data_IF_788413627059
#
_entry.id   IF_788413627059
#
_cell.length_a   1.000
_cell.length_b   1.000
_cell.length_c   1.000
_cell.angle_alpha   90.00
_cell.angle_beta   90.00
_cell.angle_gamma   90.00
#
_symmetry.space_group_name_H-M   'P 1'
#
loop_
_entity.id
_entity.type
_entity.pdbx_description
1 polymer ?
#
# COMPACT_ATOMS: atom_id res chain seq x y z
N UNK A 1 -22.88 65.72 12.48
CA UNK A 1 -22.89 65.39 11.32
C UNK A 1 -22.29 65.15 10.32
N UNK A 2 -20.86 64.59 10.17
CA UNK A 2 -19.94 64.07 8.71
C UNK A 2 -20.47 62.87 8.45
N UNK A 3 -21.02 62.75 6.88
CA UNK A 3 -20.87 61.20 6.84
C UNK A 3 -19.52 61.16 5.95
N UNK A 4 -19.11 59.83 5.99
CA UNK A 4 -18.23 59.61 4.96
C UNK A 4 -18.55 59.09 3.79
N UNK A 5 -18.04 58.99 2.78
CA UNK A 5 -18.50 58.38 1.46
C UNK A 5 -18.26 57.33 1.16
N UNK A 6 -18.51 55.76 1.15
CA UNK A 6 -18.33 54.84 0.76
C UNK A 6 -17.73 54.22 -0.28
N UNK A 7 -16.79 53.80 -0.26
CA UNK A 7 -15.52 53.44 -1.20
C UNK A 7 -16.20 52.37 -2.13
N UNK A 8 -16.82 52.72 -3.53
CA UNK A 8 -17.13 51.64 -4.33
C UNK A 8 -16.31 50.67 -4.67
N UNK A 9 -16.57 49.50 -4.67
CA UNK A 9 -15.26 48.17 -5.00
C UNK A 9 -15.16 48.23 -6.44
N UNK A 10 -13.63 48.85 -6.65
CA UNK A 10 -13.52 49.02 -8.54
C UNK A 10 -13.49 47.35 -8.84
N UNK A 11 -14.42 47.26 -10.13
CA UNK A 11 -14.64 46.22 -10.99
C UNK A 11 -13.56 45.97 -11.95
N UNK A 12 -13.17 44.80 -11.77
CA UNK A 12 -11.86 44.49 -12.52
C UNK A 12 -12.23 44.19 -13.64
N UNK A 13 -11.64 44.35 -14.75
CA UNK A 13 -12.15 44.44 -16.69
C UNK A 13 -11.85 42.93 -16.87
N UNK A 14 -12.92 42.80 -17.32
CA UNK A 14 -13.36 41.19 -17.79
C UNK A 14 -11.96 40.43 -18.58
N UNK A 15 -10.92 41.32 -18.96
CA UNK A 15 -9.83 40.88 -20.00
C UNK A 15 -8.76 40.41 -18.65
N UNK A 16 -9.27 40.80 -17.84
CA UNK A 16 -7.96 40.28 -16.22
C UNK A 16 -8.17 39.45 -15.49
N UNK A 17 -9.62 38.74 -15.69
CA UNK A 17 -9.80 37.43 -15.31
C UNK A 17 -9.28 36.17 -15.86
N UNK A 18 -8.56 35.46 -15.09
CA UNK A 18 -7.77 34.45 -15.26
C UNK A 18 -8.78 33.23 -15.06
N UNK A 19 -8.93 32.49 -16.38
CA UNK A 19 -10.35 31.54 -16.27
C UNK A 19 -9.73 30.11 -15.17
N UNK A 20 -10.24 30.46 -13.96
CA UNK A 20 -10.19 28.89 -13.32
C UNK A 20 -11.28 28.12 -13.78
N UNK A 21 -10.49 27.31 -14.40
CA UNK A 21 -11.34 26.35 -14.29
C UNK A 21 -11.57 25.22 -13.25
N UNK A 22 -12.46 24.96 -12.80
CA UNK A 22 -12.77 23.86 -11.63
C UNK A 22 -13.06 22.72 -11.92
N UNK A 23 -12.97 22.26 -12.68
CA UNK A 23 -13.73 20.91 -13.67
C UNK A 23 -13.22 20.02 -13.03
N UNK A 24 -11.63 20.41 -13.08
CA UNK A 24 -10.37 19.66 -12.30
C UNK A 24 -10.23 18.73 -11.03
N UNK A 25 -11.02 19.91 -10.24
CA UNK A 25 -10.75 19.72 -8.66
C UNK A 25 -11.74 19.50 -7.91
N UNK A 26 -12.36 18.19 -8.71
CA UNK A 26 -13.46 17.70 -7.80
C UNK A 26 -12.94 16.39 -7.69
N UNK A 27 -13.37 15.34 -6.80
CA UNK A 27 -12.94 14.13 -6.77
C UNK A 27 -13.09 13.13 -7.95
N UNK A 28 -12.38 12.51 -8.33
CA UNK A 28 -11.97 11.97 -10.09
C UNK A 28 -13.00 10.36 -9.92
N UNK A 29 -12.59 10.23 -8.58
CA UNK A 29 -12.52 8.98 -8.22
C UNK A 29 -12.97 8.78 -7.02
N UNK A 30 -14.31 7.87 -6.77
CA UNK A 30 -15.26 7.25 -5.48
C UNK A 30 -13.87 7.12 -4.51
N UNK A 31 -12.23 6.61 -4.77
CA UNK A 31 -11.90 6.45 -3.76
C UNK A 31 -10.13 6.75 -3.48
N UNK A 32 -10.69 8.32 -4.23
CA UNK A 32 -9.28 9.08 -4.10
C UNK A 32 -9.26 8.86 -2.66
N UNK A 33 -7.71 9.12 -2.12
CA UNK A 33 -7.85 8.60 -0.59
C UNK A 33 -7.09 10.85 -0.17
N UNK A 34 -6.93 11.50 -1.56
CA UNK A 34 -6.70 13.11 -1.29
C UNK A 34 -7.97 13.41 -1.51
N UNK A 35 -8.73 14.07 -0.28
CA UNK A 35 -9.89 14.53 -0.14
C UNK A 35 -9.51 16.13 0.30
N UNK A 36 -9.96 16.94 -1.49
CA UNK A 36 -10.28 18.58 -0.65
C UNK A 36 -10.92 18.78 0.24
N UNK A 37 -10.18 19.42 1.67
CA UNK A 37 -11.03 20.28 2.62
C UNK A 37 -11.97 20.62 1.97
N UNK A 38 -13.22 20.31 2.88
CA UNK A 38 -14.50 21.15 2.48
C UNK A 38 -14.66 22.55 3.18
N UNK A 39 -13.57 23.70 2.70
CA UNK A 39 -13.35 24.64 2.84
C UNK A 39 -14.18 25.31 2.14
N UNK A 40 -15.29 26.31 1.93
CA UNK A 40 -15.52 27.05 1.07
C UNK A 40 -14.52 27.69 0.44
N UNK A 41 -14.36 27.96 -1.21
CA UNK A 41 -13.59 28.79 -2.20
C UNK A 41 -13.45 30.35 -1.20
N UNK A 42 -12.12 30.46 -1.03
CA UNK A 42 -11.91 31.83 -0.93
C UNK A 42 -12.38 32.60 -2.12
N UNK A 43 -13.01 33.61 -1.91
CA UNK A 43 -13.36 34.78 -3.19
C UNK A 43 -12.32 36.23 -3.13
N UNK A 44 -11.16 35.78 -1.65
CA UNK A 44 -9.93 36.52 -2.36
C UNK A 44 -9.12 35.87 -2.77
N UNK A 45 -8.91 36.42 -3.92
CA UNK A 45 -7.40 36.31 -4.72
C UNK A 45 -6.18 37.42 -4.35
N UNK A 46 -5.57 36.00 -3.54
CA UNK A 46 -4.17 36.37 -3.26
C UNK A 46 -3.22 36.98 -3.86
N UNK A 47 -2.51 37.78 -3.80
CA UNK A 47 -1.38 38.40 -4.32
C UNK A 47 -0.13 37.04 -3.78
N UNK A 48 -0.34 36.71 -2.47
CA UNK A 48 0.31 36.62 -1.19
C UNK A 48 -0.04 35.38 -1.26
N UNK A 49 0.68 33.88 -1.36
CA UNK A 49 0.94 32.59 -0.54
C UNK A 49 1.25 32.38 1.01
N UNK A 50 0.14 32.12 1.73
CA UNK A 50 0.23 32.23 3.71
C UNK A 50 0.42 30.46 3.40
N UNK A 51 1.58 29.95 3.99
CA UNK A 51 1.86 28.57 4.04
C UNK A 51 0.95 27.51 5.06
N UNK A 52 0.17 26.65 5.04
CA UNK A 52 -0.62 26.20 5.56
C UNK A 52 0.47 25.92 6.86
N UNK A 53 0.27 26.71 8.50
CA UNK A 53 1.02 26.08 9.22
C UNK A 53 0.67 24.95 10.42
N UNK A 54 1.74 24.09 9.85
CA UNK A 54 1.37 22.79 10.43
C UNK A 54 2.08 22.93 11.96
N UNK A 55 1.26 22.41 12.81
CA UNK A 55 2.51 22.68 14.53
C UNK A 55 3.42 21.68 14.16
N UNK A 56 4.64 21.52 14.71
CA UNK A 56 5.78 20.36 14.99
C UNK A 56 5.01 19.32 15.68
N UNK A 57 5.45 18.71 15.10
CA UNK A 57 4.90 17.32 15.76
C UNK A 57 5.73 16.42 15.60
N UNK A 58 6.19 15.34 16.78
CA UNK A 58 6.90 14.46 17.18
C UNK A 58 6.83 12.79 16.13
N UNK A 59 7.51 12.39 15.67
CA UNK A 59 7.43 10.82 14.88
C UNK A 59 7.03 10.15 16.48
N UNK A 60 6.07 9.38 16.12
CA UNK A 60 5.90 8.53 17.38
C UNK A 60 5.47 6.93 17.49
N UNK A 61 6.41 5.85 17.47
CA UNK A 61 6.44 4.45 17.33
C UNK A 61 5.36 4.48 18.29
N UNK A 62 4.17 3.60 18.16
CA UNK A 62 3.13 2.97 19.00
C UNK A 62 4.02 1.70 19.52
N UNK A 63 3.40 1.70 20.30
CA UNK A 63 3.44 0.10 21.42
C UNK A 63 3.51 -1.05 20.19
N UNK A 64 5.12 -1.24 19.99
CA UNK A 64 5.00 -2.80 19.41
C UNK A 64 4.47 -4.23 19.90
N UNK A 65 4.46 -5.06 19.30
CA UNK A 65 4.17 -6.74 20.07
C UNK A 65 5.22 -7.15 20.95
N UNK A 66 5.26 -7.87 21.66
CA UNK A 66 6.60 -8.32 22.62
C UNK A 66 7.69 -9.04 22.01
N UNK A 67 7.30 -9.58 20.66
CA UNK A 67 8.13 -10.58 19.61
C UNK A 67 8.19 -10.06 18.51
N UNK A 68 9.25 -10.26 17.91
CA UNK A 68 9.35 -10.08 16.45
C UNK A 68 8.31 -11.10 15.65
N UNK A 69 7.96 -12.36 15.84
CA UNK A 69 7.38 -12.79 15.08
C UNK A 69 5.88 -12.65 15.36
N UNK A 70 5.16 -11.77 16.28
CA UNK A 70 3.96 -10.97 16.38
C UNK A 70 4.41 -10.05 15.16
N UNK A 71 4.96 -8.89 15.35
CA UNK A 71 5.32 -8.20 14.70
C UNK A 71 4.99 -8.38 13.15
N UNK A 72 6.09 -9.25 12.75
CA UNK A 72 5.78 -9.97 10.97
C UNK A 72 4.27 -10.36 11.03
N UNK A 73 3.69 -10.93 11.79
CA UNK A 73 2.39 -11.42 11.46
C UNK A 73 1.09 -10.59 11.81
N UNK A 74 1.66 -9.20 11.99
CA UNK A 74 0.62 -7.92 11.30
C UNK A 74 1.11 -7.52 10.00
N UNK A 75 2.00 -7.57 9.63
CA UNK A 75 2.35 -7.60 8.02
C UNK A 75 1.79 -8.45 6.90
N UNK A 76 2.09 -9.64 7.98
CA UNK A 76 1.58 -10.68 7.21
C UNK A 76 0.94 -11.98 8.01
N UNK A 77 -0.39 -11.31 7.86
CA UNK A 77 -1.21 -12.31 9.14
C UNK A 77 -1.77 -13.69 8.21
N UNK A 78 -1.68 -14.48 9.72
CA UNK A 78 -2.00 -16.19 9.35
C UNK A 78 -3.34 -16.24 8.02
N UNK A 79 -4.30 -15.65 8.06
CA UNK A 79 -5.56 -15.75 7.71
C UNK A 79 -4.70 -15.58 6.31
N UNK A 80 -4.32 -14.51 5.79
CA UNK A 80 -3.67 -14.30 4.43
C UNK A 80 -3.01 -15.39 4.23
N UNK A 81 -1.62 -15.61 4.84
CA UNK A 81 -1.09 -16.92 4.19
C UNK A 81 -2.39 -18.19 4.15
N UNK A 82 -3.04 -18.55 4.70
CA UNK A 82 -4.11 -19.75 4.62
C UNK A 82 -4.60 -19.35 3.20
N UNK A 83 -4.98 -18.49 2.84
CA UNK A 83 -5.23 -18.14 1.83
C UNK A 83 -4.22 -18.44 0.43
N UNK A 84 -3.80 -18.09 0.77
CA UNK A 84 -2.15 -18.56 -0.51
C UNK A 84 -2.22 -19.83 -0.58
N UNK A 85 -2.15 -20.64 0.64
CA UNK A 85 -1.96 -21.63 0.74
C UNK A 85 -2.96 -22.76 0.51
N UNK A 86 -4.23 -22.63 -0.19
CA UNK A 86 -5.49 -22.91 -0.66
C UNK A 86 -5.34 -22.55 -1.82
N UNK A 87 -5.28 -21.34 -2.45
CA UNK A 87 -5.01 -21.07 -4.21
C UNK A 87 -3.48 -21.97 -4.68
N UNK A 88 -2.71 -21.63 -4.12
CA UNK A 88 -1.32 -22.92 -4.13
C UNK A 88 -1.85 -23.55 -4.03
N UNK A 89 -2.52 -24.57 -3.07
CA UNK A 89 -2.87 -26.48 -3.08
C UNK A 89 -3.67 -26.72 -3.96
N UNK A 90 -4.68 -25.68 -4.39
CA UNK A 90 -5.73 -25.78 -5.47
C UNK A 90 -5.08 -26.37 -7.02
N UNK A 91 -5.79 -27.66 -7.17
CA UNK A 91 -5.26 -28.74 -8.06
C UNK A 91 -5.61 -27.84 -9.29
N UNK A 92 -6.65 -27.47 -9.59
CA UNK A 92 -6.85 -26.23 -10.36
C UNK A 92 -5.10 -25.43 -11.25
N UNK A 93 -4.50 -25.38 -10.12
CA UNK A 93 -3.45 -24.13 -9.92
C UNK A 93 -2.29 -25.08 -10.87
N UNK A 94 -2.62 -26.37 -11.19
CA UNK A 94 -1.61 -27.03 -11.64
C UNK A 94 -1.75 -27.96 -12.76
N UNK A 95 -2.35 -27.57 -13.58
CA UNK A 95 -2.72 -28.41 -15.03
C UNK A 95 -1.25 -29.26 -15.26
N UNK A 96 -0.34 -28.53 -15.73
CA UNK A 96 0.87 -29.58 -16.12
C UNK A 96 1.26 -30.12 -14.76
N UNK A 97 1.01 -30.32 -13.76
CA UNK A 97 1.44 -31.40 -12.84
C UNK A 97 0.95 -33.16 -12.61
N UNK A 98 0.80 -33.23 -14.03
CA UNK A 98 0.30 -35.08 -14.62
C UNK A 98 0.56 -35.68 -13.83
N UNK A 99 1.39 -35.53 -12.95
CA UNK A 99 2.37 -37.00 -12.17
C UNK A 99 2.10 -36.49 -10.79
N UNK A 100 1.71 -35.48 -10.36
CA UNK A 100 1.49 -35.34 -8.87
C UNK A 100 2.70 -35.10 -8.24
N UNK A 101 3.36 -34.73 -8.72
CA UNK A 101 4.62 -34.57 -8.18
C UNK A 101 4.76 -33.42 -7.37
N UNK A 102 3.43 -31.98 -7.38
CA UNK A 102 3.26 -31.74 -5.74
C UNK A 102 3.13 -32.19 -4.64
N UNK A 103 3.49 -31.82 -4.02
CA UNK A 103 3.62 -31.90 -2.50
C UNK A 103 2.55 -30.58 -1.40
N UNK A 104 1.25 -30.45 -1.50
CA UNK A 104 0.69 -29.47 -0.67
C UNK A 104 2.00 -28.86 0.47
N UNK A 105 1.36 -27.33 0.38
CA UNK A 105 2.26 -27.02 1.16
C UNK A 105 1.67 -26.06 2.43
N UNK A 106 2.24 -25.38 3.07
CA UNK A 106 1.60 -25.38 4.66
C UNK A 106 1.27 -24.44 4.94
N UNK A 107 1.08 -23.24 5.94
CA UNK A 107 1.12 -22.00 6.60
C UNK A 107 2.80 -21.77 7.11
N UNK A 108 2.89 -22.53 8.00
CA UNK A 108 4.32 -23.22 8.83
C UNK A 108 4.88 -22.45 7.50
N UNK A 109 5.21 -24.00 6.20
CA UNK A 109 6.15 -23.57 5.16
C UNK A 109 6.27 -22.25 3.94
N UNK A 110 5.17 -21.61 4.19
CA UNK A 110 4.95 -20.18 3.30
C UNK A 110 5.94 -19.27 4.34
N UNK A 111 5.63 -19.34 5.78
CA UNK A 111 6.57 -18.71 6.76
C UNK A 111 8.10 -19.08 7.00
N UNK A 112 8.66 -20.01 7.15
CA UNK A 112 9.64 -20.58 6.61
C UNK A 112 10.28 -19.79 5.22
N UNK A 113 8.97 -20.12 3.90
CA UNK A 113 9.88 -19.88 2.84
C UNK A 113 10.11 -18.38 2.97
N UNK A 114 9.46 -17.06 3.39
CA UNK A 114 9.48 -16.08 3.20
C UNK A 114 10.36 -15.14 4.12
N UNK A 115 11.45 -16.40 5.47
CA UNK A 115 11.61 -15.43 5.71
C UNK A 115 13.14 -15.38 5.41
N UNK A 116 14.04 -16.36 4.99
CA UNK A 116 15.23 -15.67 4.41
C UNK A 116 15.24 -14.63 3.28
N UNK A 117 14.71 -14.19 2.44
CA UNK A 117 13.80 -13.13 2.16
C UNK A 117 13.82 -11.66 2.81
N UNK A 118 13.35 -11.63 4.39
CA UNK A 118 13.79 -10.85 5.32
C UNK A 118 15.58 -10.51 5.55
N UNK A 119 16.15 -11.32 6.15
CA UNK A 119 17.20 -11.35 6.17
C UNK A 119 18.67 -10.61 5.72
N UNK A 120 18.50 -11.20 3.99
CA UNK A 120 19.34 -10.50 3.40
C UNK A 120 18.94 -9.29 2.50
N UNK A 121 19.57 -8.54 3.41
CA UNK A 121 19.06 -6.76 3.05
C UNK A 121 20.49 -6.49 2.39
N UNK A 122 21.26 -7.36 1.79
CA UNK A 122 22.49 -6.95 1.51
C UNK A 122 22.27 -7.47 -0.13
N UNK A 123 22.79 -6.68 -1.14
CA UNK A 123 22.69 -6.45 -2.96
C UNK A 123 23.47 -6.97 -3.26
N UNK A 124 24.05 -7.98 -2.51
CA UNK A 124 25.10 -8.85 -3.49
C UNK A 124 24.91 -10.61 -3.71
N UNK A 125 23.73 -10.78 -3.42
CA UNK A 125 23.23 -11.93 -3.73
C UNK A 125 22.20 -11.92 -5.07
N UNK A 126 22.73 -11.72 -6.00
CA UNK A 126 22.22 -11.96 -7.84
C UNK A 126 22.17 -13.59 -7.76
N UNK A 127 22.22 -14.58 -7.03
CA UNK A 127 22.52 -15.89 -7.29
C UNK A 127 21.36 -16.79 -6.94
N UNK A 128 20.63 -15.94 -6.01
CA UNK A 128 19.09 -16.74 -5.50
C UNK A 128 19.40 -18.12 -4.66
N UNK A 129 20.83 -18.30 -4.21
CA UNK A 129 21.26 -19.30 -3.30
C UNK A 129 20.39 -19.04 -2.07
N UNK A 130 19.84 -19.94 -1.27
CA UNK A 130 19.37 -19.79 0.35
C UNK A 130 20.63 -19.65 0.89
N UNK A 131 20.34 -18.52 2.00
CA UNK A 131 21.93 -18.52 2.84
C UNK A 131 21.47 -19.95 3.51
N UNK A 132 22.75 -20.43 3.79
CA UNK A 132 22.96 -21.83 4.96
C UNK A 132 21.82 -21.95 5.75
N UNK A 133 21.45 -21.04 6.63
CA UNK A 133 20.37 -20.94 7.64
C UNK A 133 19.28 -21.74 6.93
N UNK A 134 18.53 -21.26 6.13
CA UNK A 134 16.93 -21.66 5.75
C UNK A 134 17.26 -22.91 5.21
N UNK A 135 18.61 -23.98 4.64
CA UNK A 135 18.35 -25.32 4.42
C UNK A 135 18.07 -25.73 5.46
N UNK A 136 18.69 -25.58 6.54
CA UNK A 136 18.24 -26.55 7.79
C UNK A 136 16.76 -26.69 7.98
N UNK A 137 16.01 -25.99 7.38
CA UNK A 137 14.22 -26.00 7.74
C UNK A 137 13.51 -26.04 6.24
N UNK A 138 14.19 -25.94 5.65
CA UNK A 138 13.24 -26.35 3.89
C UNK A 138 14.82 -26.18 2.73
N UNK A 139 14.44 -27.45 2.35
CA UNK A 139 15.68 -27.93 1.03
C UNK A 139 15.54 -26.74 -0.35
N UNK A 140 16.54 -26.65 -1.19
CA UNK A 140 17.04 -25.82 -1.90
C UNK A 140 15.83 -26.08 -2.97
N UNK A 141 15.12 -27.60 -3.38
CA UNK A 141 14.61 -27.57 -4.44
C UNK A 141 12.90 -27.36 -3.77
N UNK A 142 12.28 -27.81 -2.89
CA UNK A 142 11.04 -27.34 -2.20
C UNK A 142 10.72 -25.65 -1.98
N UNK A 143 12.45 -25.11 -1.31
CA UNK A 143 12.18 -23.31 -1.77
C UNK A 143 12.36 -22.99 -3.23
N UNK A 144 12.61 -23.76 -4.41
CA UNK A 144 12.49 -23.13 -5.84
C UNK A 144 11.04 -23.46 -6.29
N UNK A 145 10.23 -24.55 -5.51
CA UNK A 145 9.29 -25.51 -5.91
C UNK A 145 7.91 -24.53 -5.80
N UNK A 146 8.00 -24.28 -4.46
CA UNK A 146 6.79 -23.19 -3.63
C UNK A 146 7.23 -21.58 -4.48
N UNK A 147 8.53 -20.91 -4.86
CA UNK A 147 8.30 -19.91 -5.44
C UNK A 147 7.51 -19.95 -6.24
N UNK A 148 8.29 -20.92 -7.51
CA UNK A 148 7.25 -20.84 -8.40
C UNK A 148 6.07 -21.11 -8.89
N UNK A 149 5.26 -21.68 -7.63
CA UNK A 149 4.44 -22.26 -7.42
C UNK A 149 3.36 -21.45 -6.96
N UNK A 150 3.46 -20.64 -5.92
CA UNK A 150 2.68 -19.77 -5.06
C UNK A 150 1.88 -18.98 -5.79
N UNK A 151 0.67 -19.12 -5.04
CA UNK A 151 -0.67 -18.08 -5.87
C UNK A 151 -0.79 -17.31 -4.38
N UNK A 152 -0.60 -15.95 -4.53
CA UNK A 152 -1.27 -15.00 -3.41
C UNK A 152 -2.76 -14.19 -3.92
N UNK A 153 -3.56 -14.58 -4.91
CA UNK A 153 -4.39 -13.92 -5.58
C UNK A 153 -5.30 -15.24 -5.81
N UNK A 154 -6.49 -15.16 -6.09
CA UNK A 154 -8.02 -16.01 -6.03
C UNK A 154 -7.43 -16.37 -8.01
N UNK A 155 -7.19 -17.80 -8.11
CA UNK A 155 -7.24 -18.22 -9.42
C UNK A 155 -8.34 -18.35 -10.05
N UNK A 156 -9.32 -18.54 -9.65
CA UNK A 156 -10.76 -18.17 -9.82
C UNK A 156 -11.58 -17.16 -10.58
N UNK A 157 -11.19 -16.15 -9.77
CA UNK A 157 -11.47 -14.91 -9.55
C UNK A 157 -11.47 -14.07 -11.34
N UNK A 158 -12.57 -14.36 -12.19
CA UNK A 158 -12.87 -13.26 -13.11
C UNK A 158 -13.19 -12.24 -12.70
N UNK A 159 -12.68 -10.95 -12.67
CA UNK A 159 -13.02 -9.86 -12.54
C UNK A 159 -13.59 -9.38 -13.44
N UNK A 160 -14.62 -9.10 -13.33
CA UNK A 160 -15.45 -8.71 -14.69
C UNK A 160 -15.01 -7.11 -15.14
N UNK A 161 -14.09 -6.94 -16.58
CA UNK A 161 -13.83 -5.58 -16.92
C UNK A 161 -12.32 -5.93 -17.09
N UNK A 162 -11.71 -4.62 -17.25
CA UNK A 162 -10.17 -4.39 -16.87
C UNK A 162 -9.49 -4.68 -15.61
N UNK A 163 -8.58 -5.36 -15.46
CA UNK A 163 -8.40 -5.71 -14.21
C UNK A 163 -7.67 -4.39 -14.14
N UNK A 164 -7.50 -3.74 -13.04
CA UNK A 164 -6.74 -2.86 -12.63
C UNK A 164 -5.02 -3.43 -12.34
N UNK A 165 -4.08 -2.39 -12.49
CA UNK A 165 -2.72 -2.62 -12.35
C UNK A 165 -2.79 -3.26 -10.81
N UNK A 166 -1.95 -4.43 -10.34
CA UNK A 166 -1.87 -4.72 -9.34
C UNK A 166 -2.77 -5.15 -8.16
N UNK A 167 -4.02 -5.05 -9.19
CA UNK A 167 -5.49 -5.99 -8.35
C UNK A 167 -5.05 -7.54 -7.47
N UNK A 168 -3.89 -8.67 -8.41
CA UNK A 168 -3.65 -9.28 -7.27
C UNK A 168 -2.94 -9.36 -6.33
N UNK A 169 -2.09 -7.99 -6.10
CA UNK A 169 -1.68 -7.55 -4.89
C UNK A 169 -2.30 -6.64 -3.58
N UNK A 170 -3.51 -5.95 -4.47
CA UNK A 170 -3.91 -5.14 -3.47
C UNK A 170 -4.16 -5.34 -2.17
N UNK A 171 -5.30 -6.70 -1.67
CA UNK A 171 -5.22 -7.04 -0.59
C UNK A 171 -4.06 -6.99 0.52
N UNK A 172 -2.92 -8.20 0.10
CA UNK A 172 -2.00 -7.77 1.14
C UNK A 172 -1.33 -5.92 0.63
N UNK A 173 -0.72 -6.14 -0.17
CA UNK A 173 -0.70 -4.22 -0.02
C UNK A 173 -1.30 -3.58 0.68
N UNK A 174 -2.86 -3.24 0.97
CA UNK A 174 -3.38 -2.83 1.48
C UNK A 174 -3.47 -2.96 3.06
N UNK A 175 -3.67 -4.33 3.42
CA UNK A 175 -3.11 -4.32 4.54
C UNK A 175 -1.65 -4.00 5.64
N UNK A 176 -0.77 -4.43 4.40
CA UNK A 176 0.59 -3.88 4.89
C UNK A 176 0.48 -2.14 4.78
N UNK A 177 0.00 -1.35 3.99
CA UNK A 177 -0.26 0.10 4.58
C UNK A 177 -1.34 -0.30 5.50
N UNK A 178 -2.15 -0.60 6.18
CA UNK A 178 -3.14 0.01 7.12
C UNK A 178 -2.38 -0.81 8.19
N UNK A 179 -1.59 -1.57 8.49
CA UNK A 179 -0.91 -1.59 9.97
C UNK A 179 0.85 -1.02 9.98
N UNK A 180 1.42 -0.27 8.29
CA UNK A 180 2.33 0.66 9.11
C UNK A 180 1.62 1.94 9.27
N UNK A 181 1.06 2.58 8.84
CA UNK A 181 -0.41 3.42 9.42
C UNK A 181 -0.94 3.33 11.02
N UNK A 182 -1.13 2.24 11.48
CA UNK A 182 -1.58 2.04 12.43
C UNK A 182 -0.58 1.77 13.36
N UNK A 183 1.36 1.74 12.93
CA UNK A 183 2.36 1.45 13.94
C UNK A 183 2.99 2.89 14.47
N UNK A 184 3.05 3.72 13.24
CA UNK A 184 3.58 5.68 13.56
C UNK A 184 2.78 6.21 13.61
N UNK A 185 2.74 7.31 14.21
CA UNK A 185 2.02 8.52 13.95
C UNK A 185 2.70 9.58 13.59
N UNK A 186 3.03 9.68 11.89
CA UNK A 186 3.50 10.48 11.45
C UNK A 186 3.74 11.91 11.62
N UNK A 187 4.88 12.78 11.53
CA UNK A 187 5.30 13.67 12.40
C UNK A 187 5.19 14.69 11.61
N UNK A 188 5.43 16.09 11.38
CA UNK A 188 5.65 17.15 10.69
C UNK A 188 6.50 17.20 9.77
N UNK A 189 7.56 16.44 9.50
CA UNK A 189 8.44 16.25 8.83
C UNK A 189 8.64 14.95 8.22
N UNK A 190 7.79 15.03 7.14
CA UNK A 190 7.78 13.93 5.82
C UNK A 190 8.69 13.89 4.64
N UNK A 191 9.45 12.73 4.53
CA UNK A 191 10.42 13.16 3.54
C UNK A 191 9.88 11.78 1.86
#
# INVERSE_FOLDING_TARGET
>A
METTPEAAAATVPPEDLIPVTTDHCQQEQLYDNTVRPILDPTMRTGTRFEAFHVPKRDLVVRPLPSTPLKLFQRFLPEQTVQQWVDYTNNPASHPDDRQGQWKPTSVSEIYIWRAPAMTTIDETVYQNVPVHSIIQYMTYERFCDIKRRIRIDDPDTIAHGIPRPYSQVSEWSDSLKAVSLAAVEVGSHIA
#
